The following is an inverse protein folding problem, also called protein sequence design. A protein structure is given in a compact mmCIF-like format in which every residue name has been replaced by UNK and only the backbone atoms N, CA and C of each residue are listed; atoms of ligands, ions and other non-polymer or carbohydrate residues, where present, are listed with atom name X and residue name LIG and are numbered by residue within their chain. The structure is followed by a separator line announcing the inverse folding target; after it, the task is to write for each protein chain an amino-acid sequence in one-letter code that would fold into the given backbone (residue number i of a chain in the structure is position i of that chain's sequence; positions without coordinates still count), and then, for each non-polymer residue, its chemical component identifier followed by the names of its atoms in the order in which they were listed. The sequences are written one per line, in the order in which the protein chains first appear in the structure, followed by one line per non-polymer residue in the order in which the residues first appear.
data_IF_985920005963
#
_entry.id   IF_985920005963
#
_cell.length_a   1.000
_cell.length_b   1.000
_cell.length_c   1.000
_cell.angle_alpha   90.00
_cell.angle_beta   90.00
_cell.angle_gamma   90.00
#
_symmetry.space_group_name_H-M   'P 1'
#
loop_
_entity.id
_entity.type
_entity.pdbx_description
1 polymer ?
#
# COMPACT_ATOMS: atom_id res chain seq x y z
N UNK A 1 3.85 -9.20 -17.75
CA UNK A 1 3.74 -8.04 -16.92
C UNK A 1 4.50 -7.32 -15.90
N UNK A 2 5.97 -7.16 -15.98
CA UNK A 2 6.64 -6.40 -15.36
C UNK A 2 6.47 -4.92 -15.45
N UNK A 3 6.32 -4.49 -16.58
CA UNK A 3 6.39 -3.25 -16.79
C UNK A 3 5.68 -2.19 -16.60
N UNK A 4 4.60 -2.50 -15.81
CA UNK A 4 3.63 -1.42 -14.76
C UNK A 4 4.73 -0.37 -14.33
N UNK A 5 4.49 1.16 -14.42
CA UNK A 5 5.23 1.80 -13.78
C UNK A 5 5.60 1.77 -12.42
N UNK A 6 4.33 1.59 -11.39
CA UNK A 6 4.10 1.72 -10.39
C UNK A 6 4.97 0.65 -9.80
N UNK A 7 5.26 -0.53 -10.46
CA UNK A 7 5.60 -2.07 -10.01
C UNK A 7 7.13 -1.67 -10.07
N UNK A 8 7.68 -0.92 -11.41
CA UNK A 8 8.80 -0.92 -11.50
C UNK A 8 9.56 0.31 -10.46
N UNK A 9 8.99 1.06 -9.93
CA UNK A 9 9.02 2.31 -8.46
C UNK A 9 9.15 0.69 -7.33
N UNK A 10 8.24 -0.05 -7.13
CA UNK A 10 8.07 -0.94 -5.84
C UNK A 10 9.30 -1.85 -6.20
N UNK A 11 9.53 -2.15 -7.42
CA UNK A 11 10.77 -3.33 -7.54
C UNK A 11 12.32 -2.82 -7.41
N UNK A 12 12.47 -1.17 -7.47
CA UNK A 12 13.48 -0.60 -7.22
C UNK A 12 13.47 -0.39 -5.53
N UNK A 13 12.49 -0.02 -5.35
CA UNK A 13 12.58 -0.32 -3.28
C UNK A 13 13.04 -1.50 -3.05
N UNK A 14 12.50 -2.05 -3.47
CA UNK A 14 12.71 -3.57 -2.98
C UNK A 14 14.82 -4.31 -3.32
N UNK A 15 14.94 -4.28 -4.21
CA UNK A 15 16.31 -4.24 -5.22
C UNK A 15 17.24 -4.52 -4.54
N UNK A 16 18.55 -5.57 -4.06
CA UNK A 16 19.16 -5.37 -3.30
C UNK A 16 19.11 -4.85 -1.49
N UNK A 17 17.68 -4.84 -0.81
CA UNK A 17 17.54 -4.78 0.17
C UNK A 17 17.46 -6.24 0.73
N UNK A 18 17.70 -6.13 2.46
CA UNK A 18 17.66 -7.22 3.78
C UNK A 18 16.03 -7.29 3.83
N UNK A 19 15.45 -8.02 4.05
CA UNK A 19 14.27 -8.11 4.49
C UNK A 19 13.93 -7.31 5.59
N UNK A 20 15.16 -6.19 6.93
CA UNK A 20 14.42 -5.45 7.57
C UNK A 20 14.96 -3.70 7.05
N UNK A 21 15.10 -4.01 5.68
CA UNK A 21 15.44 -2.40 4.92
C UNK A 21 13.87 -2.25 4.52
N UNK A 22 13.45 -3.04 3.87
CA UNK A 22 12.17 -3.16 3.04
C UNK A 22 11.04 -2.71 4.11
N UNK A 23 9.95 -2.47 3.50
CA UNK A 23 8.33 -2.37 4.32
C UNK A 23 8.26 -3.97 4.76
N UNK A 24 7.95 -3.81 6.25
CA UNK A 24 7.64 -5.15 6.41
C UNK A 24 5.85 -5.39 6.27
N UNK A 25 5.09 -6.56 6.15
CA UNK A 25 3.61 -6.57 6.35
C UNK A 25 3.73 -7.73 6.97
N UNK A 26 2.70 -7.40 8.04
CA UNK A 26 2.04 -8.68 8.74
C UNK A 26 0.37 -8.57 8.49
N UNK A 27 0.24 -9.68 8.55
CA UNK A 27 -1.49 -10.06 8.35
C UNK A 27 -2.06 -11.33 9.81
N UNK A 28 -2.35 -10.49 10.71
CA UNK A 28 -2.89 -11.23 11.92
C UNK A 28 -1.31 -11.44 12.27
N UNK A 29 -0.59 -13.13 12.97
CA UNK A 29 0.15 -13.06 13.42
C UNK A 29 1.73 -13.00 12.52
N UNK A 30 1.36 -13.30 10.70
CA UNK A 30 1.95 -14.10 9.66
C UNK A 30 2.95 -12.83 9.25
N UNK A 31 4.63 -12.93 9.33
CA UNK A 31 4.65 -11.65 8.86
C UNK A 31 4.80 -12.28 7.23
N UNK A 32 4.61 -11.22 6.37
CA UNK A 32 4.83 -12.35 4.88
C UNK A 32 5.96 -11.51 4.28
N UNK A 33 6.61 -12.28 3.05
CA UNK A 33 7.64 -11.42 2.51
C UNK A 33 7.11 -11.05 1.48
N UNK A 34 7.85 -9.94 0.78
CA UNK A 34 7.70 -9.49 -0.35
C UNK A 34 7.59 -10.19 -1.52
N UNK A 35 6.27 -10.30 -2.45
CA UNK A 35 6.11 -11.32 -3.90
C UNK A 35 5.44 -12.68 -3.46
N UNK A 36 5.02 -13.00 -1.91
CA UNK A 36 4.51 -14.36 -1.38
C UNK A 36 3.16 -14.47 -1.83
N UNK A 37 2.80 -14.91 -2.04
CA UNK A 37 1.57 -15.75 -2.34
C UNK A 37 0.11 -15.85 -1.28
N UNK A 38 -0.30 -15.09 -1.08
CA UNK A 38 -1.29 -15.22 0.22
C UNK A 38 -2.51 -15.41 -0.10
N UNK A 39 -3.26 -16.73 0.45
CA UNK A 39 -4.77 -16.38 -0.49
C UNK A 39 -5.77 -15.16 0.04
N UNK A 40 -6.25 -15.30 -0.98
CA UNK A 40 -7.48 -14.45 -0.55
C UNK A 40 -8.09 -14.18 0.54
N UNK A 41 -8.75 -15.32 1.39
CA UNK A 41 -9.36 -15.47 2.48
C UNK A 41 -8.64 -14.87 3.52
N UNK A 42 -7.39 -15.48 3.97
CA UNK A 42 -6.51 -14.58 4.74
C UNK A 42 -6.09 -13.17 4.88
N UNK A 43 -6.08 -12.80 3.27
CA UNK A 43 -5.30 -11.18 2.96
C UNK A 43 -7.03 -10.59 3.68
N UNK A 44 -8.22 -10.82 3.79
CA UNK A 44 -9.25 -9.72 4.51
C UNK A 44 -8.91 -8.65 5.39
N UNK A 45 -7.96 -9.14 6.33
CA UNK A 45 -8.15 -8.26 7.46
C UNK A 45 -6.66 -7.38 7.07
N UNK A 46 -7.27 -5.98 7.79
CA UNK A 46 -5.99 -4.98 7.79
C UNK A 46 -4.89 -5.39 7.54
N UNK A 47 -3.59 -4.93 6.95
CA UNK A 47 -2.13 -5.77 7.33
C UNK A 47 -1.92 -4.47 8.29
N UNK A 48 -0.75 -5.22 9.10
CA UNK A 48 0.20 -4.13 9.77
C UNK A 48 1.38 -4.05 9.20
N UNK A 49 2.14 -2.88 9.26
CA UNK A 49 3.22 -2.21 8.58
C UNK A 49 4.18 -1.96 9.79
N UNK A 50 5.40 -2.50 9.20
CA UNK A 50 6.00 -2.46 10.58
C UNK A 50 7.88 -1.85 9.31
N UNK A 51 8.36 -0.64 10.04
CA UNK A 51 9.31 -0.07 9.17
C UNK A 51 10.69 0.48 10.43
N UNK A 52 11.48 0.85 10.02
CA UNK A 52 12.45 1.17 10.79
C UNK A 52 12.26 3.00 10.46
N UNK A 53 10.87 3.41 10.92
CA UNK A 53 10.93 4.88 10.32
C UNK A 53 11.84 5.64 11.27
N UNK A 54 11.87 6.85 11.08
CA UNK A 54 12.36 7.87 11.81
C UNK A 54 11.93 8.47 12.98
N UNK A 55 12.33 8.65 13.89
CA UNK A 55 10.99 9.58 15.56
C UNK A 55 10.52 10.79 14.81
N UNK A 56 9.69 10.88 15.10
CA UNK A 56 8.94 12.32 14.97
C UNK A 56 8.29 12.59 13.71
N UNK A 57 8.06 11.76 12.89
CA UNK A 57 7.70 11.73 11.24
C UNK A 57 6.31 10.97 11.14
N UNK A 58 5.55 11.66 10.40
CA UNK A 58 4.32 11.44 9.70
C UNK A 58 4.25 10.31 8.40
N UNK A 59 3.67 9.25 8.17
CA UNK A 59 3.54 8.90 7.03
C UNK A 59 2.48 8.72 6.06
N UNK A 60 2.36 8.68 5.11
CA UNK A 60 0.67 8.35 4.09
C UNK A 60 1.22 6.82 3.30
N UNK A 61 0.20 5.71 3.94
CA UNK A 61 0.23 4.29 3.11
C UNK A 61 -0.30 4.21 1.80
N UNK A 62 -0.23 4.30 0.98
CA UNK A 62 -1.12 4.14 -0.52
C UNK A 62 -0.77 2.16 -0.86
N UNK A 63 -2.33 1.74 -1.03
CA UNK A 63 -1.92 -0.15 -1.84
C UNK A 63 -2.62 0.43 -2.81
N UNK A 64 -2.25 -0.46 -4.02
CA UNK A 64 -3.02 -0.61 -4.97
C UNK A 64 -3.21 -1.97 -5.20
N UNK A 65 -3.79 -2.86 -6.15
CA UNK A 65 -4.11 -3.97 -6.87
C UNK A 65 -4.10 -3.34 -8.27
N UNK A 66 -2.26 -4.03 -9.12
CA UNK A 66 -1.83 -3.55 -10.44
C UNK A 66 -2.79 -4.53 -11.57
N UNK A 67 -3.11 -5.54 -11.16
CA UNK A 67 -3.70 -6.38 -12.26
C UNK A 67 -5.29 -6.90 -12.34
N UNK A 68 -6.06 -5.69 -11.72
CA UNK A 68 -7.80 -6.13 -12.03
C UNK A 68 -8.22 -5.60 -13.08
N UNK A 69 -9.52 -6.16 -13.34
CA UNK A 69 -9.64 -7.44 -12.84
C UNK A 69 -8.89 -9.07 -13.35
N UNK A 70 -7.99 -9.10 -14.49
CA UNK A 70 -7.15 -9.89 -14.74
C UNK A 70 -6.06 -9.70 -14.94
N UNK A 71 -4.47 -10.21 -14.63
CA UNK A 71 -3.31 -9.39 -14.95
C UNK A 71 -3.30 -10.07 -16.95
N UNK A 72 -3.36 -10.28 -17.23
CA UNK A 72 -3.35 -10.77 -18.70
C UNK A 72 -4.08 -9.67 -19.55
N UNK A 73 -5.14 -9.08 -19.00
CA UNK A 73 -6.01 -7.91 -19.35
C UNK A 73 -6.64 -6.90 -17.99
N UNK A 74 -5.98 -6.10 -17.84
CA UNK A 74 -6.38 -5.23 -16.57
C UNK A 74 -6.72 -3.76 -16.48
N UNK A 75 -7.94 -3.49 -17.38
CA UNK A 75 -8.76 -1.97 -17.71
C UNK A 75 -9.33 -1.59 -16.55
N UNK A 76 -9.44 -2.00 -15.22
CA UNK A 76 -9.62 -1.51 -14.08
C UNK A 76 -8.26 -1.20 -13.01
N UNK A 77 -7.52 -1.11 -13.38
CA UNK A 77 -6.29 -0.89 -12.96
C UNK A 77 -5.63 0.57 -13.08
N UNK A 78 -4.47 0.74 -12.07
CA UNK A 78 -4.30 0.19 -10.63
C UNK A 78 -6.13 0.45 -9.97
N UNK A 79 -6.22 -0.64 -8.70
CA UNK A 79 -7.33 -0.42 -8.11
C UNK A 79 -6.64 0.35 -6.25
N UNK A 80 -7.25 1.15 -5.89
CA UNK A 80 -6.89 1.36 -4.49
C UNK A 80 -7.48 0.55 -3.63
N UNK A 81 -6.94 -0.14 -2.94
CA UNK A 81 -6.81 -0.50 -1.92
C UNK A 81 -6.95 -0.64 -0.40
N UNK A 82 -6.13 0.72 -0.07
CA UNK A 82 -6.29 1.53 0.90
C UNK A 82 -5.47 2.74 1.16
N UNK A 83 -5.64 4.13 1.42
CA UNK A 83 -5.09 5.32 1.71
C UNK A 83 -5.31 5.51 3.09
N UNK A 84 -4.58 5.70 3.82
CA UNK A 84 -4.39 6.23 5.08
C UNK A 84 -3.58 7.23 5.37
N UNK A 85 -3.59 8.46 6.28
CA UNK A 85 -2.70 8.95 6.42
C UNK A 85 -2.27 9.15 8.12
N UNK A 86 -1.11 10.00 8.90
CA UNK A 86 -1.23 10.01 9.85
C UNK A 86 -0.36 9.01 10.68
N UNK A 87 0.56 7.81 10.07
CA UNK A 87 1.57 7.03 10.50
C UNK A 87 2.35 7.46 11.00
N UNK A 88 2.77 6.70 11.67
CA UNK A 88 4.00 7.31 12.71
C UNK A 88 4.40 5.80 13.60
N UNK A 89 5.70 5.54 13.35
CA UNK A 89 6.11 4.83 14.46
C UNK A 89 5.98 4.67 16.05
N UNK A 90 5.50 3.48 16.48
CA UNK A 90 5.26 3.17 17.67
C UNK A 90 6.71 3.51 18.66
N UNK A 91 6.59 4.23 20.13
CA UNK A 91 7.39 4.66 20.80
C UNK A 91 8.78 3.99 20.15
N UNK A 92 10.06 4.69 20.49
CA UNK A 92 11.44 4.09 20.31
C UNK A 92 11.79 2.38 21.10
N UNK A 93 11.44 1.18 20.23
CA UNK A 93 12.08 0.16 21.00
C UNK A 93 13.20 0.33 19.84
N UNK A 94 14.51 -0.37 20.07
CA UNK A 94 15.99 -0.51 19.07
C UNK A 94 15.65 -1.39 18.03
N UNK A 95 14.35 -1.79 17.10
CA UNK A 95 13.77 -2.57 16.09
C UNK A 95 13.15 -2.01 15.22
N UNK A 96 12.67 -2.59 14.07
CA UNK A 96 11.99 -1.95 13.16
C UNK A 96 10.04 -2.06 14.12
N UNK A 97 9.63 -1.00 14.17
CA UNK A 97 8.41 -0.54 15.12
C UNK A 97 7.07 -0.73 13.71
N UNK A 98 6.12 -1.01 14.22
CA UNK A 98 5.06 -1.30 13.84
C UNK A 98 4.50 0.25 13.63
N UNK A 99 3.64 0.67 12.81
CA UNK A 99 3.43 1.97 12.21
C UNK A 99 1.94 2.16 12.47
N UNK A 100 1.99 3.13 13.14
CA UNK A 100 0.05 3.09 13.33
C UNK A 100 -0.38 4.44 13.32
N UNK A 101 -1.55 4.68 12.79
CA UNK A 101 -2.33 5.81 12.47
C UNK A 101 -3.43 5.58 13.62
N UNK A 102 -3.80 7.07 14.14
CA UNK A 102 -5.15 7.63 14.45
C UNK A 102 -5.90 8.06 14.02
N UNK A 103 -5.18 8.29 12.59
CA UNK A 103 -6.45 8.98 11.61
C UNK A 103 -7.48 8.26 10.65
N UNK A 104 -8.98 8.33 10.79
CA UNK A 104 -9.33 7.48 9.82
C UNK A 104 -8.91 7.76 8.73
N UNK A 105 -9.24 6.47 7.89
CA UNK A 105 -8.90 6.41 6.41
C UNK A 105 -9.35 6.74 5.56
N UNK A 106 -8.98 7.69 4.41
CA UNK A 106 -9.67 8.09 3.47
C UNK A 106 -10.05 6.85 2.31
N UNK A 107 -9.71 5.92 2.14
CA UNK A 107 -10.13 4.82 1.83
C UNK A 107 -9.62 3.66 2.58
N UNK A 108 -10.65 2.97 2.98
CA UNK A 108 -10.68 1.90 3.63
C UNK A 108 -9.89 0.79 3.23
N UNK A 109 -9.28 -0.42 4.15
CA UNK A 109 -8.90 -1.66 3.69
C UNK A 109 -9.73 -2.05 2.64
N UNK A 110 -9.88 -2.79 1.64
CA UNK A 110 -10.47 -3.48 0.66
C UNK A 110 -9.47 -4.86 0.74
N UNK A 111 -9.97 -6.01 1.22
CA UNK A 111 -9.05 -7.40 0.91
C UNK A 111 -9.09 -7.31 -0.70
N UNK A 112 -8.41 -8.42 -1.11
CA UNK A 112 -8.00 -9.37 -2.19
C UNK A 112 -9.59 -9.73 -2.53
N UNK A 113 -9.57 -8.95 -4.10
CA UNK A 113 -11.11 -9.88 -4.58
C UNK A 113 -10.62 -10.19 -5.89
N UNK A 114 -9.80 -10.56 -6.55
CA UNK A 114 -9.49 -11.15 -8.03
C UNK A 114 -10.75 -11.94 -8.37
N UNK A 115 -11.36 -11.85 -9.17
CA UNK A 115 -12.35 -12.59 -10.19
C UNK A 115 -11.77 -13.94 -9.74
N UNK A 116 -12.66 -15.46 -10.15
CA UNK A 116 -12.44 -16.60 -9.80
C UNK A 116 -11.58 -16.95 -10.92
N UNK A 117 -10.92 -17.82 -10.75
CA UNK A 117 -10.28 -18.41 -12.05
C UNK A 117 -8.76 -17.34 -12.70
N UNK A 118 -8.72 -15.89 -11.92
CA UNK A 118 -7.57 -15.61 -11.95
C UNK A 118 -6.44 -15.53 -11.60
N UNK A 119 -5.23 -15.35 -12.24
CA UNK A 119 -4.17 -15.51 -11.99
C UNK A 119 -3.99 -14.77 -10.65
N UNK A 120 -2.83 -15.10 -9.66
CA UNK A 120 -2.48 -13.99 -8.69
C UNK A 120 -2.33 -12.44 -9.56
N UNK A 121 -3.14 -11.79 -8.62
CA UNK A 121 -2.78 -10.39 -8.72
C UNK A 121 -1.61 -9.49 -7.72
N UNK A 122 -0.75 -8.66 -8.12
CA UNK A 122 0.35 -7.63 -7.06
C UNK A 122 -0.52 -6.69 -6.33
N UNK A 123 -0.76 -7.08 -5.06
CA UNK A 123 -1.50 -5.73 -4.05
C UNK A 123 0.31 -5.06 -3.49
N UNK A 124 0.30 -3.87 -4.51
CA UNK A 124 1.45 -3.28 -3.73
C UNK A 124 1.40 -2.35 -2.81
N UNK A 125 2.51 -1.55 -1.66
CA UNK A 125 2.08 -0.98 -0.48
C UNK A 125 3.39 0.12 -0.37
N UNK A 126 2.87 1.18 -0.35
CA UNK A 126 3.89 2.06 -0.65
C UNK A 126 3.78 2.73 0.24
N UNK A 127 5.18 3.68 0.63
CA UNK A 127 4.98 4.06 2.05
C UNK A 127 5.72 6.06 1.52
N UNK A 128 4.89 6.92 2.18
CA UNK A 128 6.02 8.36 1.78
C UNK A 128 5.74 9.01 2.77
N UNK A 129 6.38 9.73 3.05
CA UNK A 129 6.65 10.69 3.95
C UNK A 129 5.32 11.34 3.82
N UNK A 130 4.47 12.46 5.06
CA UNK A 130 3.37 13.02 5.16
C UNK A 130 3.79 14.48 4.94
N UNK A 131 2.63 15.27 3.45
CA UNK A 131 2.85 16.77 4.36
C UNK A 131 2.68 17.54 5.17
N UNK A 132 2.69 18.28 5.54
CA UNK A 132 2.12 19.07 6.34
C UNK A 132 0.67 19.30 6.20
N UNK A 133 -0.23 19.61 5.30
CA UNK A 133 -1.18 19.93 4.70
C UNK A 133 -1.97 19.26 4.41
N UNK A 134 -1.57 16.92 3.77
CA UNK A 134 -1.79 16.30 2.87
C UNK A 134 -3.24 16.16 3.50
N UNK A 135 -3.85 16.66 4.97
CA UNK A 135 -5.51 16.28 5.01
C UNK A 135 -6.70 17.17 4.66
N UNK A 136 -5.56 18.29 4.57
CA UNK A 136 -5.99 19.22 3.66
C UNK A 136 -6.81 19.36 2.39
N UNK A 137 -5.60 18.59 1.71
CA UNK A 137 -5.64 18.31 0.17
C UNK A 137 -6.12 17.15 -0.15
N UNK A 138 -6.14 16.20 0.56
CA UNK A 138 -7.14 14.94 0.36
C UNK A 138 -8.50 15.20 0.40
N UNK A 139 -9.72 15.24 -0.27
CA UNK A 139 -10.72 15.17 0.00
C UNK A 139 -11.04 14.63 0.68
N UNK A 140 -12.01 14.25 1.82
CA UNK A 140 -12.48 13.90 2.66
C UNK A 140 -14.32 13.26 2.16
N UNK A 141 -14.14 12.71 0.62
CA UNK A 141 -15.65 11.73 0.33
C UNK A 141 -16.00 11.33 1.34
N UNK A 142 -17.01 11.42 1.81
CA UNK A 142 -17.94 10.25 2.77
C UNK A 142 -18.11 9.18 2.27
N UNK A 143 -17.81 9.14 1.35
CA UNK A 143 -18.25 7.59 0.26
C UNK A 143 -17.10 7.63 -0.39
N UNK A 144 -15.73 6.90 -0.17
CA UNK A 144 -14.77 6.31 -1.16
C UNK A 144 -15.49 4.54 -1.63
N UNK A 145 -16.22 4.90 -2.48
CA UNK A 145 -16.92 3.84 -3.18
C UNK A 145 -16.16 2.90 -4.09
N UNK A 146 -16.54 1.34 -4.49
CA UNK A 146 -16.05 0.96 -5.68
C UNK A 146 -15.59 1.48 -6.82
N UNK A 147 -16.82 2.60 -7.39
CA UNK A 147 -15.90 3.06 -8.49
C UNK A 147 -15.16 4.21 -8.46
N UNK A 148 -14.33 4.89 -6.92
CA UNK A 148 -13.57 5.75 -6.85
C UNK A 148 -12.53 4.84 -6.82
N UNK A 149 -12.32 3.40 -6.74
CA UNK A 149 -11.12 2.89 -6.46
C UNK A 149 -10.71 2.32 -7.68
N UNK A 150 -11.38 2.22 -8.99
CA UNK A 150 -10.87 1.67 -9.87
C UNK A 150 -10.20 2.88 -10.95
N UNK A 151 -9.34 2.23 -11.98
CA UNK A 151 -8.66 2.99 -12.43
C UNK A 151 -7.60 4.11 -11.66
N UNK A 152 -7.51 4.08 -10.60
CA UNK A 152 -6.83 5.26 -9.61
C UNK A 152 -5.33 5.82 -10.38
N UNK A 153 -5.46 7.28 -9.86
CA UNK A 153 -4.00 7.78 -11.03
C UNK A 153 -3.12 8.17 -9.44
N UNK A 154 -2.34 7.49 -9.19
CA UNK A 154 -1.30 7.53 -8.33
C UNK A 154 -0.69 9.00 -8.67
N UNK A 155 -0.26 9.37 -9.94
CA UNK A 155 0.50 10.24 -10.21
C UNK A 155 -0.08 11.53 -10.12
N UNK A 156 -1.19 11.60 -10.65
CA UNK A 156 -1.91 13.06 -10.30
C UNK A 156 -2.38 13.16 -8.29
N UNK A 157 -2.53 12.13 -7.87
CA UNK A 157 -2.62 11.86 -6.27
C UNK A 157 -1.22 12.32 -6.10
N UNK A 158 -0.32 11.85 -6.01
CA UNK A 158 1.13 12.56 -5.90
C UNK A 158 1.37 13.90 -6.01
N UNK A 159 0.88 14.16 -6.98
CA UNK A 159 1.05 15.65 -7.31
C UNK A 159 -0.04 16.78 -6.48
N UNK A 160 -1.16 16.08 -6.16
CA UNK A 160 -1.87 16.97 -5.38
C UNK A 160 -1.36 16.80 -3.66
N UNK A 161 -1.76 15.90 -3.46
CA UNK A 161 -1.27 16.05 -1.80
C UNK A 161 0.37 15.72 -1.84
N UNK A 162 1.38 16.48 -2.55
CA UNK A 162 2.25 16.98 -2.65
C UNK A 162 3.44 16.28 -1.79
N UNK A 163 3.16 14.62 -2.41
CA UNK A 163 4.11 13.08 -2.00
C UNK A 163 5.58 13.37 -2.88
N UNK A 164 6.38 13.42 -2.18
CA UNK A 164 7.55 13.18 -2.80
C UNK A 164 7.58 11.35 -3.48
N UNK A 165 9.10 10.88 -3.59
CA UNK A 165 9.34 9.74 -3.64
C UNK A 165 8.85 8.55 -2.32
N UNK A 166 8.38 7.77 -3.01
CA UNK A 166 8.02 6.16 -1.63
C UNK A 166 9.09 5.96 -1.09
N UNK A 167 9.52 5.72 0.23
CA UNK A 167 10.45 5.51 0.93
C UNK A 167 11.03 4.06 1.36
N UNK A 168 9.58 2.92 0.97
CA UNK A 168 9.59 1.86 1.33
C UNK A 168 8.48 1.55 0.57
N UNK A 169 8.89 0.36 0.01
CA UNK A 169 7.49 -0.33 -0.57
C UNK A 169 7.55 -2.63 -0.24
N UNK A 170 6.31 -2.81 -0.11
CA UNK A 170 6.45 -3.90 0.10
C UNK A 170 4.89 -4.33 -1.22
N UNK A 171 5.01 -5.39 -1.67
CA UNK A 171 3.88 -6.05 -2.26
C UNK A 171 3.72 -7.73 -2.04
N UNK A 172 2.35 -8.42 -2.07
CA UNK A 172 2.15 -9.68 -1.77
C UNK A 172 1.17 -9.51 -3.33
N UNK A 173 1.19 -11.17 -3.36
CA UNK A 173 0.57 -12.07 -4.45
C UNK A 173 -0.97 -12.47 -3.88
N UNK A 174 -1.92 -12.54 -4.76
CA UNK A 174 -3.44 -13.28 -4.27
C UNK A 174 -4.04 -13.41 -4.94
N UNK A 175 -5.48 -14.65 -4.77
CA UNK A 175 -5.83 -14.74 -5.79
C UNK A 175 -6.85 -15.43 -5.08
#
# INVERSE_FOLDING_TARGET
MTDHPVFKSVSSLLEDKDESEVLQLTIGSRKIKPGELVPKREAQSIPTLVWDAPPGRKFVVISLDLDAPFPSFAPLSPVQHWLQAGFAASEPSSQSSALTSSNPPIAHWAGPGPPPISSPHRYVFLLYEQPEDVEAKIPTKAEFGIKDRMRWRLDEFEKKAGLGTALAATYFLSN
#
